data_IF_343065335064
#
_entry.id   IF_343065335064
#
_cell.length_a   1.000
_cell.length_b   1.000
_cell.length_c   1.000
_cell.angle_alpha   90.00
_cell.angle_beta   90.00
_cell.angle_gamma   90.00
#
_symmetry.space_group_name_H-M   'P 1'
#
loop_
_entity.id
_entity.type
_entity.pdbx_description
1 polymer ?
#
# COMPACT_ATOMS: atom_id res chain seq x y z
N UNK A 1 3.62 3.88 33.60
CA UNK A 1 4.44 3.04 35.24
C UNK A 1 5.50 4.40 36.07
N UNK A 2 6.54 4.88 35.17
CA UNK A 2 6.97 6.57 35.65
C UNK A 2 5.93 7.36 35.93
N UNK A 3 5.35 7.93 35.04
CA UNK A 3 4.46 8.91 35.46
C UNK A 3 3.38 8.25 36.77
N UNK A 4 2.92 7.26 36.91
CA UNK A 4 2.32 6.78 37.99
C UNK A 4 3.36 7.32 39.65
N UNK A 5 4.52 6.98 39.43
CA UNK A 5 5.29 7.11 40.74
C UNK A 5 5.75 8.46 40.69
N UNK A 6 5.38 9.08 39.65
CA UNK A 6 5.87 11.04 39.92
C UNK A 6 7.42 10.98 39.16
N UNK A 7 7.95 9.85 38.45
CA UNK A 7 9.39 9.57 38.51
C UNK A 7 9.26 9.91 36.70
N UNK A 8 10.72 10.38 36.22
CA UNK A 8 11.00 10.36 34.86
C UNK A 8 11.53 8.69 34.37
N UNK A 9 11.25 8.78 33.21
CA UNK A 9 11.62 7.05 32.74
C UNK A 9 13.05 6.56 33.17
N UNK A 10 14.15 7.42 32.89
CA UNK A 10 15.10 7.16 33.46
C UNK A 10 15.57 6.60 35.18
N UNK A 11 15.19 7.94 35.73
CA UNK A 11 14.54 7.49 37.37
C UNK A 11 14.26 6.59 37.81
N UNK A 12 12.88 5.94 36.89
CA UNK A 12 12.80 4.80 37.40
C UNK A 12 13.07 3.52 36.82
N UNK A 13 14.20 3.47 35.59
CA UNK A 13 14.56 2.78 34.95
C UNK A 13 16.27 2.38 36.35
N UNK A 14 16.62 3.39 36.77
CA UNK A 14 17.23 3.29 37.50
C UNK A 14 16.79 2.58 38.91
N UNK A 15 15.66 2.94 39.20
CA UNK A 15 15.06 2.23 40.34
C UNK A 15 14.98 0.65 40.24
N UNK A 16 14.52 0.69 38.54
CA UNK A 16 14.57 -0.59 38.82
C UNK A 16 15.77 -1.68 38.59
N UNK A 17 16.92 -0.99 38.64
CA UNK A 17 18.42 -1.62 38.36
C UNK A 17 18.98 -1.95 37.10
N UNK A 18 17.96 -1.06 36.32
CA UNK A 18 18.09 -0.88 34.70
C UNK A 18 18.78 0.08 33.98
N UNK A 19 19.81 0.85 34.86
CA UNK A 19 20.20 2.07 34.52
C UNK A 19 21.01 1.50 33.43
N UNK A 20 20.99 2.77 32.05
CA UNK A 20 21.71 2.79 30.96
C UNK A 20 20.95 1.88 29.86
N UNK A 21 19.48 1.41 30.18
CA UNK A 21 19.31 0.53 29.21
C UNK A 21 18.68 1.43 28.43
N UNK A 22 17.78 1.60 27.07
CA UNK A 22 17.02 2.69 26.72
C UNK A 22 15.67 1.80 26.81
N UNK A 23 14.28 2.24 26.54
CA UNK A 23 13.10 1.83 27.04
C UNK A 23 12.64 1.73 26.06
N UNK A 24 13.37 1.71 24.38
CA UNK A 24 12.83 0.60 23.47
C UNK A 24 13.62 -0.68 23.52
N UNK A 25 14.71 -0.67 23.86
CA UNK A 25 15.37 -1.66 23.82
C UNK A 25 14.92 -2.69 24.65
N UNK A 26 14.29 -2.45 26.17
CA UNK A 26 13.59 -3.42 27.18
C UNK A 26 12.17 -3.57 26.03
N UNK A 27 11.52 -2.62 25.12
CA UNK A 27 10.26 -3.71 24.74
C UNK A 27 10.25 -4.41 24.03
N UNK A 28 12.11 -4.18 22.98
CA UNK A 28 11.98 -5.42 21.62
C UNK A 28 13.46 -6.01 22.57
N UNK A 29 14.05 -6.14 23.67
CA UNK A 29 14.80 -7.27 24.16
C UNK A 29 14.31 -7.42 25.95
N UNK A 30 13.40 -7.91 25.72
CA UNK A 30 13.86 -7.43 27.53
C UNK A 30 14.43 -9.33 28.26
N UNK A 31 15.43 -9.19 28.66
CA UNK A 31 15.55 -10.63 28.70
C UNK A 31 14.99 -11.05 30.23
N UNK A 32 15.25 -12.84 30.39
CA UNK A 32 14.04 -13.11 31.33
C UNK A 32 14.60 -12.57 32.50
N UNK A 33 16.17 -12.16 32.62
CA UNK A 33 16.25 -11.69 34.10
C UNK A 33 15.98 -10.48 34.07
N UNK A 34 15.85 -9.26 33.24
CA UNK A 34 15.19 -8.08 33.16
C UNK A 34 13.36 -8.18 33.46
N UNK A 35 13.24 -8.85 33.09
CA UNK A 35 11.78 -9.43 33.27
C UNK A 35 11.24 -9.96 34.42
N UNK A 36 12.11 -10.58 35.33
CA UNK A 36 12.12 -11.40 36.55
C UNK A 36 12.27 -10.05 37.49
N UNK A 37 12.95 -8.78 37.29
CA UNK A 37 13.39 -7.55 38.05
C UNK A 37 11.59 -6.99 38.03
N UNK A 38 11.96 -6.60 36.80
CA UNK A 38 10.71 -5.83 36.63
C UNK A 38 9.30 -6.66 37.70
N UNK A 39 9.08 -7.71 37.57
CA UNK A 39 8.05 -8.40 38.08
C UNK A 39 8.24 -8.71 39.61
N UNK A 40 9.62 -8.61 40.03
CA UNK A 40 9.63 -8.21 41.67
C UNK A 40 9.47 -6.92 42.37
N UNK A 41 9.86 -5.89 41.55
CA UNK A 41 10.13 -4.46 41.87
C UNK A 41 8.75 -3.80 41.75
N UNK A 42 7.74 -3.84 40.32
CA UNK A 42 6.19 -3.47 40.23
C UNK A 42 4.79 -4.40 40.79
N UNK A 43 5.42 -5.71 41.37
CA UNK A 43 4.25 -6.37 41.30
C UNK A 43 3.41 -6.80 39.75
N UNK A 44 4.27 -6.77 38.87
CA UNK A 44 3.46 -6.95 37.50
C UNK A 44 3.20 -8.99 37.34
N UNK A 45 2.36 -9.13 36.67
CA UNK A 45 2.50 -10.23 35.81
C UNK A 45 3.24 -10.29 35.34
N UNK A 46 3.98 -11.72 34.66
CA UNK A 46 5.19 -11.81 33.71
C UNK A 46 4.20 -12.21 32.22
N UNK A 47 2.87 -11.91 32.45
CA UNK A 47 1.91 -12.02 31.09
C UNK A 47 1.38 -10.36 30.95
N UNK A 48 1.81 -9.63 31.61
CA UNK A 48 1.59 -8.15 31.82
C UNK A 48 2.82 -7.55 31.33
N UNK A 49 3.71 -8.01 31.63
CA UNK A 49 5.28 -7.61 30.81
C UNK A 49 5.53 -7.73 29.36
N UNK A 50 5.00 -9.16 29.15
CA UNK A 50 4.48 -9.60 28.00
C UNK A 50 3.78 -8.83 27.07
N UNK A 51 2.91 -8.66 27.52
CA UNK A 51 1.73 -7.33 26.52
C UNK A 51 2.39 -5.82 26.34
N UNK A 52 2.81 -5.60 27.43
CA UNK A 52 3.40 -4.60 27.22
C UNK A 52 5.00 -4.45 26.38
N UNK A 53 5.68 -5.62 25.80
CA UNK A 53 6.55 -5.82 24.99
C UNK A 53 6.31 -6.43 23.83
N UNK A 54 7.15 -6.47 22.36
CA UNK A 54 6.94 -6.50 21.35
C UNK A 54 7.95 -8.21 21.03
N UNK A 55 7.89 -8.70 22.19
CA UNK A 55 8.60 -9.95 22.37
C UNK A 55 7.87 -10.92 21.41
N UNK A 56 7.08 -11.04 21.20
CA UNK A 56 5.83 -11.68 20.42
C UNK A 56 5.71 -11.51 19.13
N UNK A 57 6.77 -10.34 18.23
CA UNK A 57 6.30 -10.07 17.36
C UNK A 57 7.90 -10.92 16.46
N UNK A 58 7.89 -11.71 15.68
CA UNK A 58 8.95 -11.55 14.87
C UNK A 58 10.22 -10.38 14.49
N UNK A 59 11.12 -11.01 13.87
CA UNK A 59 12.03 -9.94 13.64
C UNK A 59 12.02 -8.99 12.41
N UNK A 60 10.91 -9.40 11.28
CA UNK A 60 11.24 -8.57 10.41
C UNK A 60 9.38 -7.47 10.76
N UNK A 61 8.68 -7.97 11.06
CA UNK A 61 7.42 -7.27 12.03
C UNK A 61 8.01 -6.31 12.88
N UNK A 62 8.98 -6.36 13.94
CA UNK A 62 9.61 -5.30 14.70
C UNK A 62 10.26 -3.98 14.05
N UNK A 63 10.79 -4.64 12.50
CA UNK A 63 11.02 -3.40 12.08
C UNK A 63 10.06 -2.62 11.66
N UNK A 64 9.00 -3.14 11.22
CA UNK A 64 7.66 -2.18 10.45
C UNK A 64 7.14 -1.29 11.81
N UNK A 65 7.31 -1.50 13.73
CA UNK A 65 6.80 -0.79 14.12
C UNK A 65 7.65 0.65 14.16
N UNK A 66 7.15 1.09 13.94
CA UNK A 66 7.80 3.06 14.23
C UNK A 66 7.51 3.49 15.28
N UNK A 67 8.60 3.81 15.47
CA UNK A 67 9.10 4.73 17.16
C UNK A 67 8.26 5.98 17.22
N UNK A 68 7.98 7.10 16.16
CA UNK A 68 7.58 8.08 15.86
C UNK A 68 6.16 8.08 15.41
N UNK A 69 5.27 8.88 15.94
CA UNK A 69 4.42 9.91 15.89
C UNK A 69 3.49 9.23 14.41
N UNK A 70 3.09 7.97 14.08
CA UNK A 70 2.65 7.46 13.01
C UNK A 70 0.94 8.07 13.05
N UNK A 71 0.58 7.88 14.52
CA UNK A 71 -0.63 7.58 14.53
C UNK A 71 -0.92 7.88 16.14
N UNK A 72 -1.42 8.81 16.48
CA UNK A 72 -1.99 8.60 17.89
C UNK A 72 -3.57 8.76 18.05
N UNK A 73 -4.13 8.85 18.97
CA UNK A 73 -5.75 8.35 19.35
C UNK A 73 -5.62 9.53 20.15
N UNK A 74 -6.90 11.00 19.84
CA UNK A 74 -6.96 12.06 20.37
C UNK A 74 -7.54 12.14 21.75
N UNK A 75 -8.24 10.62 22.13
CA UNK A 75 -8.40 10.85 23.40
C UNK A 75 -7.69 10.07 24.47
N UNK A 76 -6.34 8.87 24.31
CA UNK A 76 -5.07 8.86 24.89
C UNK A 76 -4.30 9.84 25.28
N UNK A 77 -3.92 9.88 26.57
CA UNK A 77 -2.90 10.96 27.12
C UNK A 77 -1.87 11.45 26.28
N UNK A 78 -1.21 12.15 25.55
CA UNK A 78 0.17 12.16 25.02
C UNK A 78 1.40 11.37 25.69
N UNK A 79 1.74 11.37 26.87
CA UNK A 79 2.61 10.83 27.37
C UNK A 79 2.62 9.06 27.46
N UNK A 80 1.25 8.58 26.83
CA UNK A 80 1.28 7.02 27.23
C UNK A 80 1.77 6.80 25.88
N UNK A 81 2.84 6.02 25.37
CA UNK A 81 2.81 5.42 24.53
C UNK A 81 2.20 3.69 24.65
N UNK A 82 1.10 3.67 23.73
CA UNK A 82 0.62 2.42 23.48
C UNK A 82 1.36 1.71 22.69
N UNK A 83 1.79 0.18 23.20
CA UNK A 83 1.74 -0.73 22.08
C UNK A 83 0.90 -1.03 20.72
N UNK A 84 -0.20 -0.97 21.16
CA UNK A 84 -1.39 -1.57 20.10
C UNK A 84 -1.15 -0.57 18.87
N UNK A 85 -0.70 1.03 19.14
CA UNK A 85 -0.89 2.29 18.28
C UNK A 85 0.28 1.75 17.33
N UNK A 86 1.57 1.11 17.48
CA UNK A 86 2.91 0.97 17.38
C UNK A 86 2.31 0.07 15.69
N UNK A 87 1.78 -0.56 15.56
CA UNK A 87 1.41 -0.97 14.24
C UNK A 87 0.92 -0.45 13.56
N UNK A 88 1.75 -0.28 12.06
CA UNK A 88 0.91 0.36 10.58
C UNK A 88 -0.24 0.12 10.33
N UNK A 89 -0.93 -1.49 10.89
CA UNK A 89 -2.10 -1.66 10.29
C UNK A 89 -3.29 -1.16 11.35
N UNK A 90 -2.84 -0.76 12.20
CA UNK A 90 -3.72 -0.24 13.24
C UNK A 90 -4.85 0.73 13.24
N UNK A 91 -5.81 1.17 12.72
CA UNK A 91 -6.37 2.74 12.27
C UNK A 91 -7.31 3.11 13.19
N UNK A 92 -7.89 1.91 14.48
CA UNK A 92 -8.73 2.60 15.74
C UNK A 92 -8.19 2.49 16.89
N UNK A 93 -8.16 3.51 18.00
CA UNK A 93 -7.79 3.08 19.28
C UNK A 93 -8.46 1.61 19.62
N UNK A 94 -7.86 0.66 20.39
CA UNK A 94 -8.57 -0.86 20.87
C UNK A 94 -9.19 -0.26 22.08
N UNK A 95 -9.09 0.94 22.93
CA UNK A 95 -9.36 1.62 24.01
C UNK A 95 -10.52 2.20 23.55
N UNK A 96 -10.55 3.64 23.14
CA UNK A 96 -11.29 4.25 23.20
C UNK A 96 -12.61 4.28 21.43
N UNK A 97 -12.10 3.18 20.72
CA UNK A 97 -13.13 2.79 19.54
C UNK A 97 -13.00 4.23 18.19
N UNK A 98 -11.97 5.22 18.81
CA UNK A 98 -11.89 6.49 17.91
C UNK A 98 -11.03 5.87 16.81
N UNK A 99 -10.87 6.50 15.53
CA UNK A 99 -10.24 6.37 14.60
C UNK A 99 -8.78 7.48 14.71
N UNK A 100 -7.75 7.00 13.93
CA UNK A 100 -6.35 7.73 15.00
C UNK A 100 -6.08 8.72 13.78
N UNK A 101 -5.31 9.83 14.20
CA UNK A 101 -4.69 10.67 13.68
C UNK A 101 -3.55 11.00 13.21
N UNK A 102 -3.46 11.17 12.19
CA UNK A 102 -1.78 11.30 11.68
C UNK A 102 -1.32 12.85 12.29
N UNK A 103 -0.24 12.60 11.61
CA UNK A 103 0.93 13.76 12.71
C UNK A 103 -0.01 15.37 12.07
N UNK A 104 -0.79 15.48 11.01
CA UNK A 104 -1.70 16.56 10.80
C UNK A 104 -2.86 17.02 11.71
N UNK A 105 -2.99 15.84 12.77
CA UNK A 105 -4.69 15.58 13.37
C UNK A 105 -5.75 15.15 12.29
N UNK A 106 -5.22 14.62 10.91
CA UNK A 106 -6.04 14.29 10.19
C UNK A 106 -6.53 13.06 10.37
N UNK A 107 -8.08 12.37 10.32
CA UNK A 107 -8.35 10.83 10.83
C UNK A 107 -9.09 10.39 9.34
N UNK A 108 -8.75 9.03 8.79
CA UNK A 108 -8.92 8.37 7.55
C UNK A 108 -10.47 8.65 6.90
N UNK A 109 -11.96 9.21 8.37
CA UNK A 109 -12.66 9.15 7.07
C UNK A 109 -12.53 10.78 6.64
N UNK A 110 -11.56 11.83 7.60
CA UNK A 110 -11.83 13.03 6.73
C UNK A 110 -11.13 12.86 5.46
N UNK A 111 -10.13 12.41 5.35
CA UNK A 111 -8.90 12.21 3.70
C UNK A 111 -9.94 11.37 2.61
N UNK A 112 -11.24 10.28 3.46
CA UNK A 112 -11.52 9.34 2.14
C UNK A 112 -12.77 9.46 1.64
N UNK A 113 -13.59 10.41 3.00
CA UNK A 113 -14.90 9.98 3.36
C UNK A 113 -15.53 8.57 3.49
N UNK A 114 -16.70 9.12 4.23
CA UNK A 114 -17.00 8.23 5.22
C UNK A 114 -17.30 6.67 3.86
N UNK A 115 -18.24 7.03 2.73
CA UNK A 115 -18.92 5.64 2.13
C UNK A 115 -17.77 5.41 1.13
N UNK A 116 -16.51 6.05 1.55
CA UNK A 116 -15.31 5.27 0.88
C UNK A 116 -14.76 4.09 1.76
N UNK A 117 -14.51 4.82 3.28
CA UNK A 117 -13.83 4.22 4.44
C UNK A 117 -15.11 2.89 4.52
N UNK A 118 -16.57 3.25 4.65
CA UNK A 118 -17.66 1.91 4.61
C UNK A 118 -17.18 0.88 3.56
N UNK A 119 -16.91 1.27 2.64
CA UNK A 119 -16.57 0.35 1.30
C UNK A 119 -15.04 -0.44 1.32
N UNK A 120 -14.10 0.24 2.27
CA UNK A 120 -13.25 -0.64 2.12
C UNK A 120 -12.85 -1.03 3.86
N UNK A 121 -13.58 -0.72 4.52
CA UNK A 121 -13.50 -1.50 6.16
C UNK A 121 -13.88 -2.93 6.09
N UNK A 122 -14.10 -3.64 5.48
CA UNK A 122 -13.47 -5.47 5.08
C UNK A 122 -12.10 -5.48 4.47
N UNK A 123 -12.17 -4.62 3.77
CA UNK A 123 -11.01 -5.63 3.04
C UNK A 123 -9.85 -4.64 4.47
N UNK A 124 -9.92 -3.60 4.53
CA UNK A 124 -8.87 -3.37 5.82
C UNK A 124 -8.88 -4.42 7.16
N UNK A 125 -9.71 -4.64 7.61
CA UNK A 125 -10.16 -5.62 8.20
C UNK A 125 -8.95 -7.19 8.35
N UNK A 126 -9.96 -7.25 7.29
CA UNK A 126 -8.83 -8.88 6.53
C UNK A 126 -7.38 -8.43 6.23
N UNK A 127 -7.07 -7.12 5.88
CA UNK A 127 -5.82 -7.06 5.32
C UNK A 127 -4.65 -7.14 7.42
N UNK A 128 -5.33 -6.44 7.32
CA UNK A 128 -5.20 -6.18 9.26
C UNK A 128 -4.70 -7.32 10.07
N UNK A 129 -6.07 -8.29 9.87
CA UNK A 129 -5.84 -9.60 10.76
C UNK A 129 -4.34 -10.89 9.97
N UNK A 130 -4.33 -10.42 9.00
CA UNK A 130 -3.24 -11.33 8.04
C UNK A 130 -1.88 -10.75 8.64
N UNK A 131 -1.55 -9.23 8.38
CA UNK A 131 -0.58 -8.31 8.70
C UNK A 131 -0.42 -9.15 10.83
N UNK A 132 -1.37 -8.93 11.62
CA UNK A 132 -1.32 -9.62 13.01
C UNK A 132 -0.46 -10.70 13.04
N UNK A 133 -1.62 -11.64 11.94
CA UNK A 133 -0.90 -13.28 12.16
C UNK A 133 0.57 -13.04 11.58
N UNK A 134 0.98 -12.44 10.38
CA UNK A 134 2.47 -12.51 9.73
C UNK A 134 3.31 -11.58 11.14
N UNK A 135 3.07 -11.18 11.96
CA UNK A 135 3.79 -10.29 12.71
C UNK A 135 3.63 -10.71 13.94
N UNK A 136 3.11 -12.14 13.73
CA UNK A 136 3.37 -12.78 15.61
C UNK A 136 3.66 -14.47 15.38
N UNK A 137 4.40 -14.43 13.91
CA UNK A 137 4.62 -15.87 12.96
C UNK A 137 3.78 -16.71 13.45
N UNK A 138 3.00 -16.05 13.43
CA UNK A 138 1.26 -17.80 12.98
C UNK A 138 1.27 -17.94 11.49
N UNK A 139 1.29 -19.15 10.94
CA UNK A 139 0.60 -19.45 10.02
C UNK A 139 -0.13 -19.10 8.95
N UNK A 140 0.80 -18.35 7.96
CA UNK A 140 0.50 -17.84 6.70
C UNK A 140 -0.38 -18.45 5.96
N UNK A 141 -1.27 -18.03 4.93
CA UNK A 141 -2.17 -18.09 3.67
C UNK A 141 -1.27 -18.75 2.82
N UNK A 142 -1.82 -18.86 1.70
CA UNK A 142 -1.45 -19.31 0.29
C UNK A 142 -0.36 -18.09 0.14
N UNK A 143 -0.40 -16.57 -0.10
CA UNK A 143 0.62 -15.49 0.05
C UNK A 143 0.79 -15.20 1.37
N UNK A 144 2.27 -14.90 1.85
CA UNK A 144 2.64 -14.29 2.89
C UNK A 144 2.68 -12.52 2.88
N UNK A 145 2.77 -11.96 4.10
CA UNK A 145 2.25 -10.26 3.82
C UNK A 145 3.53 -9.45 3.09
N UNK A 146 4.80 -9.91 3.38
CA UNK A 146 6.09 -9.66 2.50
C UNK A 146 5.79 -9.61 1.24
N UNK A 147 4.82 -11.15 0.33
CA UNK A 147 4.74 -11.03 -1.03
C UNK A 147 3.79 -10.15 -1.65
N UNK A 148 2.57 -9.95 -0.73
CA UNK A 148 2.19 -8.84 -1.06
C UNK A 148 2.17 -7.53 -0.93
N UNK A 149 3.18 -7.42 0.04
CA UNK A 149 3.72 -6.01 -0.17
C UNK A 149 4.31 -5.15 -1.08
N UNK A 150 5.53 -6.88 -1.74
CA UNK A 150 6.43 -6.73 -2.83
C UNK A 150 5.71 -6.24 -4.21
N UNK A 151 3.99 -7.10 -4.66
CA UNK A 151 3.83 -6.52 -4.98
C UNK A 151 2.77 -5.50 -5.50
N UNK A 152 2.10 -4.75 -4.19
CA UNK A 152 1.48 -3.73 -4.20
C UNK A 152 2.54 -2.69 -4.19
N UNK A 153 3.73 -2.41 -3.90
CA UNK A 153 4.71 -1.51 -4.09
C UNK A 153 5.45 -1.57 -5.29
N UNK A 154 5.04 -2.45 -6.11
CA UNK A 154 5.91 -3.10 -7.29
C UNK A 154 6.01 -1.36 -8.12
N UNK A 155 6.57 -0.74 -8.76
CA UNK A 155 6.59 0.56 -9.20
C UNK A 155 6.23 0.42 -10.90
N UNK A 156 5.41 0.68 -11.56
CA UNK A 156 5.50 1.06 -13.02
C UNK A 156 5.28 2.41 -13.49
N UNK A 157 5.46 2.67 -14.66
CA UNK A 157 5.39 3.65 -15.13
C UNK A 157 3.51 3.93 -15.77
N UNK A 158 3.59 5.40 -15.90
CA UNK A 158 2.17 5.21 -16.58
C UNK A 158 2.26 4.97 -18.25
N UNK A 159 0.96 4.36 -18.68
CA UNK A 159 0.78 3.67 -19.96
C UNK A 159 0.85 5.16 -21.12
N UNK A 160 0.45 6.27 -20.69
CA UNK A 160 -0.01 7.15 -21.72
C UNK A 160 0.32 8.48 -20.66
N UNK A 161 0.68 9.38 -21.57
CA UNK A 161 0.86 10.47 -20.67
C UNK A 161 -0.41 11.45 -20.95
N UNK A 162 -0.95 12.23 -19.82
CA UNK A 162 -2.17 13.12 -20.02
C UNK A 162 -2.44 13.81 -21.14
N UNK A 163 -3.58 13.78 -22.22
CA UNK A 163 -3.60 14.82 -23.49
C UNK A 163 -3.91 16.38 -23.09
N UNK A 164 -2.86 16.64 -24.19
CA UNK A 164 -2.41 18.32 -24.29
C UNK A 164 -4.01 19.15 -23.52
N UNK A 165 -5.25 18.48 -24.33
CA UNK A 165 -6.28 18.83 -24.20
C UNK A 165 -6.67 19.00 -22.32
N UNK A 166 -6.22 18.58 -21.97
CA UNK A 166 -6.50 19.01 -20.02
C UNK A 166 -5.31 19.48 -19.73
N UNK A 167 -4.70 19.88 -20.22
CA UNK A 167 -4.13 21.20 -19.45
C UNK A 167 -4.05 22.47 -19.02
N UNK A 168 -4.18 23.23 -17.68
CA UNK A 168 -4.45 24.38 -17.52
C UNK A 168 -4.46 25.07 -18.32
N UNK A 169 -4.85 26.27 -18.92
CA UNK A 169 -4.72 27.58 -19.07
C UNK A 169 -3.33 28.18 -18.04
N UNK A 170 -2.14 28.01 -18.69
CA UNK A 170 -0.76 29.01 -18.16
C UNK A 170 -0.45 29.97 -19.07
N UNK A 171 0.98 30.01 -18.62
CA UNK A 171 1.94 31.07 -19.35
C UNK A 171 2.71 30.03 -20.40
N UNK A 172 3.29 30.61 -21.54
CA UNK A 172 3.92 29.91 -22.26
C UNK A 172 5.45 29.24 -21.89
N UNK A 173 6.31 29.34 -20.84
CA UNK A 173 6.83 29.12 -19.93
C UNK A 173 6.22 28.68 -18.89
N UNK A 174 5.26 28.50 -17.99
CA UNK A 174 4.85 28.05 -17.60
C UNK A 174 3.99 26.13 -17.97
N UNK A 175 3.45 26.70 -19.28
CA UNK A 175 3.32 25.45 -20.21
C UNK A 175 4.08 24.72 -20.80
N UNK A 176 5.34 24.95 -20.96
CA UNK A 176 6.82 24.71 -21.53
C UNK A 176 6.90 23.23 -20.64
N UNK A 177 7.13 23.92 -18.80
CA UNK A 177 7.74 22.77 -17.92
C UNK A 177 6.93 22.32 -17.14
N UNK A 178 4.82 22.71 -17.61
CA UNK A 178 3.88 21.67 -16.88
C UNK A 178 3.76 20.48 -18.31
N UNK A 179 4.46 20.79 -19.10
CA UNK A 179 4.20 19.57 -20.03
C UNK A 179 5.68 19.47 -20.07
N UNK A 180 6.68 19.29 -19.95
CA UNK A 180 7.84 18.34 -19.62
C UNK A 180 7.58 17.92 -18.45
N UNK A 181 7.07 18.40 -17.16
CA UNK A 181 6.68 17.74 -15.89
C UNK A 181 5.40 16.55 -15.96
N UNK A 182 4.76 16.44 -17.08
CA UNK A 182 3.68 15.62 -17.46
C UNK A 182 3.72 14.48 -18.39
N UNK A 183 5.01 15.21 -19.45
CA UNK A 183 5.58 13.87 -20.39
C UNK A 183 7.06 13.15 -19.59
N UNK A 184 7.33 13.81 -18.48
CA UNK A 184 8.12 12.83 -17.24
C UNK A 184 7.26 11.75 -17.74
N UNK A 185 7.44 10.62 -17.49
CA UNK A 185 7.50 9.17 -16.83
C UNK A 185 6.74 8.98 -15.23
N UNK A 186 5.75 9.62 -15.18
CA UNK A 186 4.94 8.81 -13.55
C UNK A 186 5.54 7.92 -13.55
N UNK A 187 6.07 7.58 -12.54
CA UNK A 187 6.03 6.04 -12.20
C UNK A 187 5.18 6.38 -10.55
N UNK A 188 3.98 4.89 -11.26
CA UNK A 188 2.77 4.51 -10.23
C UNK A 188 3.19 3.19 -9.77
N UNK A 189 2.59 2.57 -8.63
CA UNK A 189 2.51 1.63 -7.85
C UNK A 189 1.57 1.10 -8.00
N UNK A 190 1.89 -0.41 -8.00
CA UNK A 190 0.62 -1.34 -8.64
C UNK A 190 -0.57 -1.13 -7.10
N UNK A 191 0.17 -0.52 -6.18
CA UNK A 191 -1.14 -0.13 -4.53
C UNK A 191 -2.20 1.08 -5.71
N UNK A 192 -2.00 1.89 -7.02
CA UNK A 192 -3.19 2.39 -7.17
C UNK A 192 -3.83 2.01 -8.02
N UNK A 193 -3.94 0.49 -8.82
CA UNK A 193 -4.52 -0.21 -9.64
C UNK A 193 -5.15 -1.19 -8.71
N UNK A 194 -4.97 -1.20 -7.51
CA UNK A 194 -5.47 -2.59 -6.48
C UNK A 194 -6.43 -1.56 -5.68
N UNK A 195 -5.71 -0.53 -5.48
CA UNK A 195 -6.89 0.62 -4.12
C UNK A 195 -7.20 1.76 -4.89
N UNK A 196 -7.58 2.07 -6.11
CA UNK A 196 -7.83 3.07 -6.68
C UNK A 196 -8.43 4.26 -6.33
N UNK A 197 -9.18 3.75 -4.79
CA UNK A 197 -9.55 4.84 -4.01
C UNK A 197 -8.35 5.72 -3.78
N UNK A 198 -7.22 5.00 -3.45
CA UNK A 198 -6.26 5.77 -2.86
C UNK A 198 -5.72 6.27 -3.97
N UNK A 199 -5.33 6.20 -5.46
CA UNK A 199 -5.22 7.38 -6.28
C UNK A 199 -6.15 8.46 -6.64
N UNK A 200 -7.11 8.28 -6.25
CA UNK A 200 -8.28 9.91 -5.89
C UNK A 200 -7.53 10.91 -4.99
N UNK A 201 -7.39 10.27 -3.75
CA UNK A 201 -7.02 11.21 -2.63
C UNK A 201 -5.86 11.85 -2.06
N UNK A 202 -4.51 10.82 -2.58
CA UNK A 202 -3.27 10.59 -2.40
C UNK A 202 -3.06 11.98 -3.26
N UNK A 203 -2.13 12.61 -2.31
CA UNK A 203 -1.19 13.30 -3.57
C UNK A 203 -0.20 13.00 -4.01
N UNK A 204 -0.19 13.14 -5.71
CA UNK A 204 1.23 12.60 -6.47
C UNK A 204 2.21 12.74 -5.67
N UNK A 205 2.62 13.51 -5.25
CA UNK A 205 3.95 13.24 -4.61
C UNK A 205 4.00 11.75 -3.55
N UNK A 206 2.86 11.81 -2.67
CA UNK A 206 2.79 11.16 -2.08
C UNK A 206 2.56 9.31 -2.06
N UNK A 207 2.36 9.41 -3.76
CA UNK A 207 1.73 8.34 -4.34
C UNK A 207 3.19 7.12 -4.05
N UNK A 208 4.44 7.94 -4.57
CA UNK A 208 5.29 6.90 -4.49
C UNK A 208 6.25 6.18 -3.14
N UNK A 209 5.34 4.88 -2.54
CA UNK A 209 5.98 4.62 -1.28
C UNK A 209 7.53 3.55 -1.85
N UNK A 210 7.85 3.57 -0.44
CA UNK A 210 8.97 2.51 -0.51
C UNK A 210 8.55 0.94 -0.71
N UNK A 211 9.87 0.54 -1.42
CA UNK A 211 8.77 -1.00 -1.44
C UNK A 211 8.98 -1.95 -0.21
N UNK A 212 7.99 -3.28 -0.91
CA UNK A 212 7.76 -4.15 0.33
C UNK A 212 7.40 -3.66 2.11
N UNK A 213 8.26 -4.10 2.80
CA UNK A 213 7.46 -3.75 4.26
C UNK A 213 8.36 -2.36 4.66
N UNK A 214 8.91 -1.64 3.78
CA UNK A 214 9.41 -0.38 4.63
C UNK A 214 8.29 0.85 3.34
N UNK A 215 7.55 -0.20 2.92
CA UNK A 215 6.43 1.08 2.33
C UNK A 215 5.24 1.22 3.61
N UNK A 216 5.18 -0.05 4.18
CA UNK A 216 4.18 -0.10 5.65
C UNK A 216 4.68 0.42 6.42
N UNK A 217 6.34 0.83 6.72
CA UNK A 217 7.01 1.01 8.36
C UNK A 217 6.95 2.58 7.89
N UNK A 218 6.94 3.18 7.04
CA UNK A 218 7.31 4.95 6.60
C UNK A 218 6.08 5.32 5.80
N UNK A 219 5.21 4.69 5.68
CA UNK A 219 3.89 5.26 4.88
C UNK A 219 3.52 6.21 6.26
N UNK A 220 2.48 7.14 5.62
CA UNK A 220 1.31 8.08 6.59
C UNK A 220 0.52 6.79 6.59
N UNK A 221 -0.51 7.65 7.49
CA UNK A 221 -1.61 6.72 8.02
C UNK A 221 -2.47 6.84 6.32
N UNK A 222 -2.72 7.39 5.84
CA UNK A 222 -3.45 7.13 4.22
C UNK A 222 -2.52 5.76 3.93
N UNK A 223 -1.16 5.72 3.43
CA UNK A 223 -0.60 4.92 2.90
C UNK A 223 -0.57 3.38 3.21
N UNK A 224 -0.11 3.34 4.66
CA UNK A 224 -0.66 2.22 6.11
C UNK A 224 -2.15 1.54 5.24
N UNK A 225 -3.11 2.49 5.66
CA UNK A 225 -4.20 2.30 5.07
C UNK A 225 -4.87 1.47 4.01
N UNK A 226 -4.16 2.20 2.92
CA UNK A 226 -4.04 1.46 1.40
C UNK A 226 -3.72 0.45 1.46
N UNK A 227 -2.44 0.28 1.88
CA UNK A 227 -1.84 -0.82 1.60
C UNK A 227 -2.40 -1.64 2.48
N UNK A 228 -3.19 -2.01 3.50
CA UNK A 228 -3.36 -3.01 4.18
C UNK A 228 -4.92 -3.23 3.81
N UNK A 229 -5.54 -2.36 3.09
CA UNK A 229 -6.82 -2.51 2.24
C UNK A 229 -6.24 -3.47 1.02
N UNK A 230 -5.37 -2.95 0.42
CA UNK A 230 -4.55 -3.94 -0.82
C UNK A 230 -4.49 -5.45 -0.54
N UNK A 231 -3.54 -5.82 0.99
CA UNK A 231 -3.71 -7.34 1.31
C UNK A 231 -5.00 -7.67 1.04
N UNK A 232 -5.48 -6.80 1.67
CA UNK A 232 -7.15 -7.93 2.05
C UNK A 232 -7.99 -8.23 1.00
N UNK A 233 -7.34 -7.16 -0.23
CA UNK A 233 -8.18 -7.49 -1.48
C UNK A 233 -7.33 -8.59 -2.62
N UNK A 234 -6.07 -8.46 -2.21
CA UNK A 234 -4.73 -9.67 -3.00
C UNK A 234 -5.26 -11.00 -2.41
N UNK A 235 -5.93 -11.39 -1.08
CA UNK A 235 -5.98 -12.42 -0.47
C UNK A 235 -7.38 -12.97 -1.18
N UNK A 236 -8.20 -12.18 -1.39
CA UNK A 236 -9.39 -12.49 -1.86
C UNK A 236 -9.81 -12.75 -3.32
N UNK A 237 -8.59 -12.17 -4.68
CA UNK A 237 -8.02 -12.57 -5.66
C UNK A 237 -7.28 -12.01 -5.94
N UNK A 238 -6.12 -13.24 -6.00
CA UNK A 238 -5.02 -13.01 -5.80
C UNK A 238 -4.44 -12.72 -7.54
N UNK A 239 -5.15 -13.72 -8.58
CA UNK A 239 -5.20 -14.23 -9.66
C UNK A 239 -5.45 -12.64 -10.75
N UNK A 240 -7.02 -12.48 -10.42
CA UNK A 240 -7.21 -11.02 -11.08
C UNK A 240 -6.66 -9.93 -10.88
N UNK A 241 -6.18 -9.46 -9.31
CA UNK A 241 -5.22 -8.37 -9.48
C UNK A 241 -4.31 -8.37 -9.88
N UNK A 242 -3.28 -9.61 -9.83
CA UNK A 242 -1.95 -9.42 -10.09
C UNK A 242 -2.08 -8.95 -11.83
N UNK A 243 -3.34 -10.01 -12.66
CA UNK A 243 -3.40 -9.52 -14.07
C UNK A 243 -3.71 -7.86 -14.23
N UNK A 244 -4.42 -7.37 -13.62
CA UNK A 244 -5.01 -6.23 -13.29
C UNK A 244 -3.73 -4.83 -13.39
N UNK A 245 -3.12 -5.09 -12.32
CA UNK A 245 -1.93 -4.45 -12.54
C UNK A 245 -0.82 -4.98 -13.51
N UNK A 246 -0.50 -6.19 -13.88
CA UNK A 246 -0.10 -6.55 -15.43
C UNK A 246 -0.60 -5.48 -16.74
N UNK A 247 -1.90 -5.39 -16.50
CA UNK A 247 -2.49 -4.63 -17.86
C UNK A 247 -2.27 -3.49 -17.75
N UNK A 248 -2.32 -2.75 -16.60
CA UNK A 248 -2.58 -1.90 -16.18
C UNK A 248 -0.55 -1.08 -16.54
N UNK A 249 0.48 -1.71 -16.49
CA UNK A 249 1.79 -1.76 -16.69
C UNK A 249 2.19 -1.23 -17.79
N UNK A 250 3.34 -0.46 -18.43
CA UNK A 250 3.87 -0.97 -19.46
C UNK A 250 5.27 -1.87 -19.11
N UNK A 251 5.92 -1.90 -20.37
CA UNK A 251 6.75 -3.06 -20.42
C UNK A 251 7.99 -3.24 -18.96
N UNK A 252 8.42 -2.07 -19.06
CA UNK A 252 9.28 -2.23 -17.67
C UNK A 252 8.60 -2.63 -16.40
N UNK A 253 7.32 -1.74 -16.45
CA UNK A 253 6.67 -2.29 -15.22
C UNK A 253 5.93 -3.57 -14.80
N UNK A 254 5.52 -4.06 -16.01
CA UNK A 254 5.39 -5.38 -16.17
C UNK A 254 6.29 -6.55 -15.49
N UNK A 255 7.82 -5.91 -16.20
CA UNK A 255 8.98 -6.82 -15.29
C UNK A 255 8.92 -6.08 -13.99
N UNK A 256 9.01 -5.32 -13.52
CA UNK A 256 9.38 -5.49 -12.05
C UNK A 256 7.97 -6.24 -11.25
N UNK A 257 6.89 -5.97 -11.75
CA UNK A 257 5.66 -6.75 -11.13
C UNK A 257 5.87 -8.36 -11.44
N UNK A 258 6.30 -9.07 -12.46
CA UNK A 258 6.83 -10.12 -12.60
C UNK A 258 7.89 -10.13 -11.46
N UNK A 259 8.62 -9.31 -11.32
CA UNK A 259 10.07 -10.09 -10.35
C UNK A 259 9.29 -9.99 -9.02
N UNK A 260 8.58 -9.26 -8.77
CA UNK A 260 7.48 -9.49 -7.05
C UNK A 260 6.76 -10.58 -7.17
N UNK A 261 5.83 -11.05 -8.28
CA UNK A 261 5.25 -12.41 -8.37
C UNK A 261 6.39 -13.42 -8.40
N UNK A 262 7.52 -13.36 -8.51
CA UNK A 262 8.52 -14.67 -8.86
C UNK A 262 8.41 -15.63 -7.37
N UNK A 263 8.31 -14.84 -6.25
CA UNK A 263 7.86 -15.60 -4.81
C UNK A 263 7.15 -16.25 -4.47
N UNK A 264 5.60 -16.10 -5.37
CA UNK A 264 4.39 -16.21 -5.26
C UNK A 264 4.16 -17.98 -6.03
N UNK A 265 3.25 -18.76 -4.84
CA UNK A 265 3.32 -19.92 -5.36
C UNK A 265 3.34 -20.13 -6.94
N UNK A 266 4.01 -21.20 -7.18
CA UNK A 266 4.12 -22.01 -9.06
C UNK A 266 2.47 -22.58 -9.59
N UNK A 267 1.56 -22.76 -8.82
CA UNK A 267 -0.13 -22.84 -8.87
C UNK A 267 -0.61 -21.71 -9.47
N UNK A 268 -0.26 -20.05 -8.20
CA UNK A 268 -0.73 -18.95 -8.90
C UNK A 268 -0.55 -18.17 -10.05
N UNK A 269 1.23 -18.66 -10.54
CA UNK A 269 1.81 -18.10 -11.42
C UNK A 269 1.47 -18.45 -12.68
N UNK A 270 1.49 -19.83 -12.60
CA UNK A 270 0.39 -20.28 -13.85
C UNK A 270 -0.61 -19.76 -14.10
N UNK A 271 -1.33 -20.21 -13.09
CA UNK A 271 -2.52 -19.39 -13.38
C UNK A 271 -2.98 -17.93 -14.17
N UNK A 272 -1.96 -17.16 -13.13
CA UNK A 272 -1.90 -15.45 -13.66
C UNK A 272 -1.36 -15.58 -15.05
N UNK A 273 -0.24 -16.34 -16.05
CA UNK A 273 0.07 -16.54 -16.99
C UNK A 273 -0.71 -17.15 -17.68
N UNK A 274 -1.52 -17.79 -17.41
CA UNK A 274 -2.27 -18.07 -18.95
C UNK A 274 -3.09 -17.72 -18.33
N UNK A 275 -3.72 -16.85 -17.58
CA UNK A 275 -5.36 -15.54 -18.30
C UNK A 275 -4.50 -14.35 -18.32
N UNK A 276 -3.78 -14.03 -18.18
CA UNK A 276 -2.90 -13.00 -18.93
C UNK A 276 -2.90 -13.23 -20.27
N UNK A 277 -1.90 -13.93 -20.85
CA UNK A 277 -1.86 -14.57 -22.05
C UNK A 277 -3.30 -14.19 -23.05
N UNK A 278 -4.21 -15.17 -22.15
CA UNK A 278 -5.97 -14.72 -22.80
C UNK A 278 -6.09 -13.01 -22.99
N UNK A 279 -6.12 -12.43 -21.76
CA UNK A 279 -6.99 -11.37 -22.41
C UNK A 279 -5.86 -10.56 -22.54
N UNK A 280 -4.41 -10.66 -23.39
CA UNK A 280 -3.71 -10.13 -24.25
C UNK A 280 -4.22 -10.80 -25.86
N UNK A 281 -4.35 -11.61 -25.86
CA UNK A 281 -4.80 -12.19 -27.16
C UNK A 281 -5.83 -11.31 -27.08
N UNK A 282 -6.95 -11.47 -26.66
CA UNK A 282 -8.18 -10.76 -26.55
C UNK A 282 -8.68 -9.46 -27.25
N UNK A 283 -7.31 -8.80 -26.74
CA UNK A 283 -7.30 -7.37 -26.79
C UNK A 283 -6.88 -6.80 -28.28
N UNK A 284 -5.60 -8.40 -28.63
CA UNK A 284 -5.14 -7.63 -29.87
C UNK A 284 -6.49 -8.21 -31.42
N UNK A 285 -7.33 -9.05 -30.54
CA UNK A 285 -8.03 -9.55 -31.74
C UNK A 285 -9.39 -8.50 -31.81
N UNK A 286 -10.02 -7.74 -30.75
CA UNK A 286 -10.75 -6.48 -30.28
C UNK A 286 -10.14 -5.03 -31.57
N UNK A 287 -8.58 -5.01 -31.65
CA UNK A 287 -8.01 -4.01 -31.70
C UNK A 287 -8.20 -4.40 -33.88
N UNK A 288 -7.37 -5.76 -33.76
CA UNK A 288 -7.85 -6.31 -35.38
C UNK A 288 -9.29 -5.71 -35.82
N UNK A 289 -10.49 -6.21 -35.17
CA UNK A 289 -11.25 -5.46 -35.65
C UNK A 289 -12.49 -4.56 -35.86
N UNK A 290 -11.43 -3.89 -34.74
CA UNK A 290 -11.67 -2.08 -34.69
C UNK A 290 -11.22 -1.74 -35.78
N UNK A 291 -10.13 -1.61 -36.34
CA UNK A 291 -9.29 -1.31 -37.39
C UNK A 291 -10.11 -1.35 -38.46
N UNK A 292 -10.79 -0.30 -39.23
CA UNK A 292 -11.21 -0.17 -40.34
C UNK A 292 -10.85 -0.42 -41.64
N UNK A 293 -10.69 -1.67 -42.38
CA UNK A 293 -10.41 -2.59 -43.13
C UNK A 293 -10.22 -1.35 -44.09
N UNK A 294 -9.05 -0.36 -44.37
CA UNK A 294 -8.48 0.72 -45.40
C UNK A 294 -8.74 0.05 -46.71
N UNK A 295 -8.35 -1.23 -46.73
CA UNK A 295 -8.92 -1.72 -48.14
C UNK A 295 -10.49 -1.87 -48.80
N UNK A 296 -11.75 -1.63 -47.86
CA UNK A 296 -12.80 -1.00 -48.33
C UNK A 296 -12.71 -0.06 -49.02
N UNK A 297 -12.32 1.17 -48.25
CA UNK A 297 -12.68 2.37 -48.53
C UNK A 297 -11.67 2.50 -50.04
N UNK A 298 -10.44 1.96 -50.25
CA UNK A 298 -9.59 1.91 -51.70
C UNK A 298 -10.52 1.31 -52.79
N UNK A 299 -11.47 0.37 -52.45
CA UNK A 299 -12.14 -0.31 -53.92
C UNK A 299 -13.60 0.65 -53.51
N UNK A 300 -14.14 1.06 -52.43
CA UNK A 300 -15.02 2.23 -52.70
C UNK A 300 -14.93 3.40 -53.41
N UNK A 301 -13.03 4.06 -53.03
CA UNK A 301 -13.46 5.03 -53.84
C UNK A 301 -12.62 4.99 -55.34
N UNK A 302 -12.41 3.83 -55.60
CA UNK A 302 -11.90 3.34 -57.03
C UNK A 302 -13.14 3.42 -57.89
N UNK A 303 -14.28 2.99 -57.30
CA UNK A 303 -15.53 2.47 -57.92
C UNK A 303 -16.05 3.72 -58.01
N UNK A 304 -16.41 5.01 -57.53
CA UNK A 304 -16.79 6.35 -57.50
C UNK A 304 -16.17 6.60 -58.34
N UNK A 305 -14.71 6.93 -58.56
CA UNK A 305 -13.88 7.30 -59.34
C UNK A 305 -13.94 7.17 -60.83
N UNK A 306 -14.24 5.36 -61.27
CA UNK A 306 -14.63 4.74 -62.33
C UNK A 306 -15.39 4.78 -62.98
N UNK A 307 -16.72 5.46 -62.22
CA UNK A 307 -18.49 5.18 -62.66
C UNK A 307 -18.70 7.34 -62.82
N UNK A 308 -17.63 8.52 -62.43
CA UNK A 308 -17.30 9.54 -62.73
C UNK A 308 -16.97 9.66 -64.24
N UNK A 309 -15.80 8.94 -64.69
CA UNK A 309 -15.32 8.94 -65.44
C UNK A 309 -15.66 8.49 -67.06
N UNK A 310 -16.58 7.43 -66.80
CA UNK A 310 -18.07 7.62 -67.72
C UNK A 310 -18.70 8.20 -68.25
N UNK A 311 -19.56 8.55 -67.09
CA UNK A 311 -20.28 9.74 -67.67
C UNK A 311 -19.64 11.41 -67.83
N UNK A 312 -18.61 11.18 -68.10
CA UNK A 312 -17.90 12.52 -68.81
C UNK A 312 -17.61 12.39 -70.18
N UNK A 313 -17.75 10.98 -70.81
CA UNK A 313 -17.24 10.33 -72.04
C UNK A 313 -18.51 10.25 -72.62
N UNK A 314 -19.97 10.01 -72.24
CA UNK A 314 -20.97 9.99 -72.89
C UNK A 314 -21.87 12.03 -72.96
#
# INVERSE_FOLDING_TARGET
MASFYAMTVPEFLAELGLSGRDLFDLEWRLSDGEGALIVARTGLTVEAIQAMTFQEFTPDARMMITRKDGHHCPLCPDDVHRKSLASPWVFRCPVHGADLQDATGATLPEMLGDARMAALATHAKAGSVILDAWARGAGQGILGAPEMLAVLTARHRRASPPSLAEQPRMSLQTRRDYHEFLTMPILRQALTVVVPEYDLVAPVLAKPVRPGLYGLAQGSLLQGFALTVGIGRLVEDPVALAIAVLLASDTDGQGRVQDALRSWPLSLRRRISARLWRAKRDERDRRIAQTPTRRRQSHEYRRVQSHEYRSRIS
#
